data_IF_918870655037
#
_entry.id   IF_918870655037
#
_cell.length_a   1.000
_cell.length_b   1.000
_cell.length_c   1.000
_cell.angle_alpha   90.00
_cell.angle_beta   90.00
_cell.angle_gamma   90.00
#
_symmetry.space_group_name_H-M   'P 1'
#
loop_
_entity.id
_entity.type
_entity.pdbx_description
1 polymer ?
#
# COMPACT_ATOMS: atom_id res chain seq x y z
N UNK A 1 -19.24 -1.69 -6.06
CA UNK A 1 -19.90 -1.69 -4.57
C UNK A 1 -20.29 -3.22 -4.03
N UNK A 2 -20.11 -3.52 -3.35
CA UNK A 2 -20.56 -4.37 -2.58
C UNK A 2 -22.47 -4.75 -2.18
N UNK A 3 -22.92 -5.99 -1.77
CA UNK A 3 -23.99 -6.19 -1.30
C UNK A 3 -24.81 -5.04 -0.26
N UNK A 4 -25.33 -4.12 0.00
CA UNK A 4 -25.96 -3.43 1.50
C UNK A 4 -25.85 -4.05 2.67
N UNK A 5 -26.01 -5.01 2.51
CA UNK A 5 -25.92 -6.50 3.60
C UNK A 5 -24.64 -6.23 4.40
N UNK A 6 -23.73 -6.63 3.39
CA UNK A 6 -22.07 -6.21 3.84
C UNK A 6 -21.62 -4.73 4.62
N UNK A 7 -22.13 -3.58 4.29
CA UNK A 7 -21.86 -2.09 4.93
C UNK A 7 -22.29 -2.62 6.47
N UNK A 8 -24.00 -2.90 6.14
CA UNK A 8 -24.73 -2.58 7.61
C UNK A 8 -23.80 -3.75 8.46
N UNK A 9 -23.62 -4.63 7.80
CA UNK A 9 -22.67 -5.82 9.06
C UNK A 9 -21.68 -5.66 9.66
N UNK A 10 -20.50 -4.91 8.49
CA UNK A 10 -19.55 -3.89 8.83
C UNK A 10 -19.66 -3.07 10.04
N UNK A 11 -20.50 -2.54 9.86
CA UNK A 11 -20.64 -0.73 10.82
C UNK A 11 -21.31 -1.65 11.99
N UNK A 12 -22.37 -2.88 11.97
CA UNK A 12 -22.92 -3.44 12.86
C UNK A 12 -21.37 -3.99 13.89
N UNK A 13 -20.22 -4.57 13.89
CA UNK A 13 -19.32 -5.44 14.17
C UNK A 13 -18.62 -4.19 14.33
N UNK A 14 -18.31 -3.37 13.89
CA UNK A 14 -17.33 -1.91 14.39
C UNK A 14 -18.23 -1.08 15.86
N UNK A 15 -19.60 -0.98 16.06
CA UNK A 15 -20.02 -0.27 16.98
C UNK A 15 -19.79 -1.46 18.05
N UNK A 16 -19.91 -2.40 18.29
CA UNK A 16 -19.63 -2.99 19.06
C UNK A 16 -18.17 -3.57 19.55
N UNK A 17 -17.31 -3.08 19.01
CA UNK A 17 -15.53 -3.10 18.69
C UNK A 17 -15.39 -1.39 20.06
N UNK A 18 -16.06 -0.39 19.62
CA UNK A 18 -15.76 0.78 19.81
C UNK A 18 -16.57 1.18 21.29
N UNK A 19 -17.69 0.36 21.49
CA UNK A 19 -18.49 0.70 22.20
C UNK A 19 -19.58 1.60 22.77
N UNK A 20 -18.73 3.24 22.24
CA UNK A 20 -19.59 4.16 22.49
C UNK A 20 -19.27 5.62 21.79
N UNK A 21 -19.66 6.54 21.83
CA UNK A 21 -19.11 7.65 21.06
C UNK A 21 -19.68 7.89 19.53
N UNK A 22 -19.07 8.98 18.97
CA UNK A 22 -19.70 9.14 17.54
C UNK A 22 -18.43 8.73 16.81
N UNK A 23 -18.12 7.77 15.47
CA UNK A 23 -17.46 7.69 14.47
C UNK A 23 -17.59 8.57 13.37
N UNK A 24 -16.73 9.23 13.13
CA UNK A 24 -16.98 9.72 11.73
C UNK A 24 -15.71 9.61 10.82
N UNK A 25 -16.12 8.57 9.24
CA UNK A 25 -15.89 8.79 8.60
C UNK A 25 -15.62 9.68 7.54
N UNK A 26 -13.96 10.55 7.55
CA UNK A 26 -14.17 11.22 6.05
C UNK A 26 -13.82 10.88 4.96
N UNK A 27 -14.68 10.52 4.01
CA UNK A 27 -14.81 10.62 2.74
C UNK A 27 -13.47 11.59 1.40
N UNK A 28 -12.73 11.65 0.72
CA UNK A 28 -12.24 12.59 -0.20
C UNK A 28 -13.10 13.33 -0.92
N UNK A 29 -12.05 14.50 -1.02
CA UNK A 29 -12.83 15.36 -1.67
C UNK A 29 -11.85 15.57 -2.94
N UNK A 30 -12.56 16.14 -4.41
CA UNK A 30 -11.68 16.35 -5.29
C UNK A 30 -10.41 16.94 -5.39
N UNK A 31 -9.69 16.56 -5.97
CA UNK A 31 -7.98 17.58 -6.07
C UNK A 31 -8.07 18.10 -7.29
N UNK A 32 -7.84 19.54 -7.41
CA UNK A 32 -7.64 20.06 -8.49
C UNK A 32 -5.64 19.69 -9.06
N UNK A 33 -5.66 20.10 -10.28
CA UNK A 33 -4.16 19.87 -10.31
C UNK A 33 -3.55 20.85 -10.96
N UNK A 34 -3.99 22.10 -11.21
CA UNK A 34 -3.26 23.16 -11.42
C UNK A 34 -4.41 24.15 -11.69
N UNK A 35 -6.03 24.07 -11.97
CA UNK A 35 -6.73 24.87 -11.48
C UNK A 35 -7.86 24.22 -11.54
N UNK A 36 -8.69 25.44 -10.52
CA UNK A 36 -10.09 25.35 -9.43
C UNK A 36 -10.78 24.56 -10.23
N UNK A 37 -11.13 24.08 -11.65
CA UNK A 37 -13.09 23.87 -12.67
C UNK A 37 -11.54 23.05 -13.75
N UNK A 38 -12.07 21.79 -13.81
CA UNK A 38 -12.24 20.68 -14.61
C UNK A 38 -10.82 20.18 -14.91
N UNK A 39 -10.09 20.32 -14.01
CA UNK A 39 -8.89 20.09 -13.90
C UNK A 39 -8.76 18.95 -12.59
N UNK A 40 -8.97 18.18 -12.91
CA UNK A 40 -8.56 17.64 -11.14
C UNK A 40 -7.93 16.32 -11.49
N UNK A 41 -6.90 15.38 -10.59
CA UNK A 41 -6.81 14.48 -10.41
C UNK A 41 -7.71 13.41 -10.34
N UNK A 42 -7.57 12.41 -10.61
CA UNK A 42 -8.50 10.62 -10.85
C UNK A 42 -9.04 11.16 -9.80
N UNK A 43 -9.66 10.76 -9.48
CA UNK A 43 -11.08 10.87 -8.34
C UNK A 43 -10.87 9.76 -7.42
N UNK A 44 -10.29 9.48 -6.20
CA UNK A 44 -9.97 8.38 -5.29
C UNK A 44 -10.68 8.23 -3.91
N UNK A 45 -11.70 7.29 -3.93
CA UNK A 45 -12.36 7.83 -2.35
C UNK A 45 -11.69 6.67 -1.32
N UNK A 46 -11.75 7.46 0.26
CA UNK A 46 -10.86 7.02 1.72
C UNK A 46 -11.34 4.81 1.72
N UNK A 47 -10.02 4.68 1.26
CA UNK A 47 -10.43 3.15 1.69
C UNK A 47 -11.30 3.01 3.12
N UNK A 48 -11.13 3.42 4.16
CA UNK A 48 -11.80 3.04 5.60
C UNK A 48 -13.11 3.70 5.21
N UNK A 49 -13.77 4.60 4.45
CA UNK A 49 -14.68 5.24 3.83
C UNK A 49 -15.77 4.10 3.63
N UNK A 50 -15.45 3.99 2.44
CA UNK A 50 -15.74 3.10 0.80
C UNK A 50 -16.24 1.16 1.94
N UNK A 51 -14.86 0.92 3.24
CA UNK A 51 -15.58 -0.39 3.68
C UNK A 51 -16.69 -0.51 4.65
N UNK A 52 -17.01 0.87 4.69
CA UNK A 52 -18.07 1.19 5.66
C UNK A 52 -19.54 1.44 5.00
N UNK A 53 -19.24 2.64 4.05
CA UNK A 53 -20.10 3.32 3.37
C UNK A 53 -20.54 2.94 1.88
N UNK A 54 -19.43 1.96 1.12
CA UNK A 54 -19.15 1.97 -0.18
C UNK A 54 -19.83 2.99 -1.22
N UNK A 55 -19.94 4.09 -1.51
CA UNK A 55 -19.92 5.34 -1.78
C UNK A 55 -18.69 6.21 -2.46
N UNK A 56 -18.75 5.81 -3.61
CA UNK A 56 -17.68 6.21 -4.18
C UNK A 56 -18.43 7.68 -5.14
N UNK A 57 -18.27 8.90 -4.13
CA UNK A 57 -18.64 10.31 -4.83
C UNK A 57 -17.87 10.80 -4.04
N UNK A 58 -17.20 12.28 -4.37
CA UNK A 58 -16.60 13.29 -3.52
C UNK A 58 -17.07 14.22 -2.49
N UNK A 59 -16.66 14.47 -1.22
CA UNK A 59 -17.66 15.27 -0.96
C UNK A 59 -18.43 14.85 0.45
N UNK A 60 -18.44 13.43 0.45
CA UNK A 60 -19.09 12.45 1.38
C UNK A 60 -18.38 11.89 3.00
N UNK A 61 -19.07 12.08 4.34
CA UNK A 61 -18.99 12.05 5.41
C UNK A 61 -20.04 10.86 5.85
N UNK A 62 -19.54 9.91 6.84
CA UNK A 62 -20.03 8.94 7.14
C UNK A 62 -19.89 9.36 8.83
N UNK A 63 -21.07 9.03 9.08
CA UNK A 63 -21.05 9.20 10.96
C UNK A 63 -21.96 8.18 11.69
N UNK A 64 -21.63 7.26 12.28
CA UNK A 64 -22.22 6.43 13.32
C UNK A 64 -22.15 6.92 14.42
N UNK A 65 -23.13 6.65 14.97
CA UNK A 65 -23.72 7.21 16.59
C UNK A 65 -24.06 6.12 17.22
N UNK A 66 -22.98 5.66 17.66
CA UNK A 66 -23.40 4.24 18.66
C UNK A 66 -24.25 4.72 19.60
N UNK A 67 -24.43 5.58 20.82
CA UNK A 67 -24.80 6.12 21.95
C UNK A 67 -26.15 5.81 21.53
N UNK A 68 -26.62 6.52 20.44
CA UNK A 68 -27.85 6.57 19.65
C UNK A 68 -28.48 5.70 18.68
N UNK A 69 -27.98 4.79 18.55
CA UNK A 69 -27.40 3.38 17.30
C UNK A 69 -28.44 4.44 16.08
N UNK A 70 -27.85 5.51 15.96
CA UNK A 70 -28.05 5.68 14.35
C UNK A 70 -26.88 5.96 13.41
N UNK A 71 -26.87 5.50 12.18
CA UNK A 71 -25.40 5.65 11.06
C UNK A 71 -26.53 7.18 9.96
N UNK A 72 -25.72 7.69 9.99
CA UNK A 72 -26.07 8.75 8.86
C UNK A 72 -24.91 9.00 7.56
N UNK A 73 -25.15 9.44 6.50
CA UNK A 73 -24.95 9.38 5.26
C UNK A 73 -24.90 10.77 5.00
N UNK A 74 -23.61 11.72 5.43
CA UNK A 74 -23.68 13.37 4.89
C UNK A 74 -23.09 13.89 3.72
N UNK A 75 -23.84 14.49 2.99
CA UNK A 75 -23.33 14.98 1.57
C UNK A 75 -24.03 16.17 1.31
N UNK A 76 -23.64 17.11 0.47
CA UNK A 76 -24.80 17.95 -0.85
C UNK A 76 -24.79 17.00 -1.86
N UNK A 77 -26.15 17.31 -1.77
CA UNK A 77 -26.96 16.67 -3.72
C UNK A 77 -25.67 17.73 -4.38
N UNK A 78 -26.02 17.74 -5.77
CA UNK A 78 -25.25 18.20 -7.14
C UNK A 78 -26.32 19.33 -7.48
N UNK A 79 -26.28 20.40 -8.08
CA UNK A 79 -27.49 21.32 -8.75
C UNK A 79 -27.39 21.07 -9.77
N UNK A 80 -28.19 22.01 -10.83
CA UNK A 80 -28.83 21.72 -12.23
C UNK A 80 -27.19 21.87 -12.86
N UNK A 81 -26.35 23.20 -12.85
CA UNK A 81 -25.20 22.95 -13.10
C UNK A 81 -24.28 22.35 -13.38
N UNK A 82 -24.17 21.16 -12.10
CA UNK A 82 -23.21 20.64 -12.05
C UNK A 82 -23.96 19.68 -13.32
N UNK A 83 -24.92 19.22 -12.76
CA UNK A 83 -25.77 18.22 -13.38
C UNK A 83 -25.32 18.23 -15.35
N UNK A 84 -25.52 19.98 -15.82
CA UNK A 84 -25.25 19.81 -16.99
C UNK A 84 -23.68 19.98 -17.44
N UNK A 85 -22.80 19.79 -16.72
CA UNK A 85 -21.82 19.60 -16.32
C UNK A 85 -21.10 18.09 -16.63
N UNK A 86 -21.29 17.46 -15.70
CA UNK A 86 -20.85 16.57 -14.83
C UNK A 86 -21.94 14.86 -15.64
N UNK A 87 -23.19 15.08 -15.49
CA UNK A 87 -24.49 14.25 -15.71
C UNK A 87 -25.36 14.17 -14.25
N UNK A 88 -26.29 13.36 -14.32
CA UNK A 88 -26.60 13.38 -13.28
C UNK A 88 -26.47 12.12 -12.71
N UNK A 89 -26.10 12.36 -11.42
CA UNK A 89 -25.71 11.09 -9.99
C UNK A 89 -26.75 11.39 -9.18
N UNK A 90 -27.03 9.76 -8.64
CA UNK A 90 -27.24 9.10 -7.19
C UNK A 90 -27.27 10.46 -6.02
N UNK A 91 -28.50 10.73 -5.38
CA UNK A 91 -28.74 11.85 -4.79
C UNK A 91 -27.98 10.91 -3.43
N UNK A 92 -27.74 12.35 -2.31
CA UNK A 92 -26.94 11.09 -1.03
C UNK A 92 -28.10 10.37 -0.81
N UNK A 93 -29.17 10.34 -0.57
CA UNK A 93 -30.39 9.72 0.05
C UNK A 93 -30.27 8.39 -0.24
N UNK A 94 -29.92 8.42 -2.15
CA UNK A 94 -30.05 7.40 -3.09
C UNK A 94 -28.96 6.33 -2.20
N UNK A 95 -27.56 7.13 -2.33
CA UNK A 95 -26.33 6.22 -1.96
C UNK A 95 -26.41 5.49 -0.59
N UNK A 96 -27.15 6.51 0.37
CA UNK A 96 -27.26 6.06 1.86
C UNK A 96 -28.08 4.98 1.72
N UNK A 97 -29.14 4.53 0.91
CA UNK A 97 -29.87 3.42 0.83
C UNK A 97 -29.68 2.44 0.06
N UNK A 98 -28.60 2.58 -0.63
CA UNK A 98 -27.40 1.53 -1.32
C UNK A 98 -26.80 1.03 -0.21
N UNK A 99 -26.52 1.66 0.19
CA UNK A 99 -25.35 1.39 1.37
C UNK A 99 -25.98 1.03 3.12
N UNK A 100 -27.37 1.07 3.10
CA UNK A 100 -28.22 0.20 3.81
C UNK A 100 -28.17 1.75 5.28
N UNK A 101 -27.56 2.67 4.74
CA UNK A 101 -27.63 3.38 5.66
C UNK A 101 -28.62 4.48 5.99
N UNK A 102 -30.13 4.41 7.23
CA UNK A 102 -30.68 4.89 7.33
C UNK A 102 -31.64 6.61 7.12
N UNK A 103 -30.39 7.28 7.28
CA UNK A 103 -30.51 8.65 7.26
C UNK A 103 -29.68 9.12 6.29
N UNK A 104 -29.98 10.29 5.74
CA UNK A 104 -29.00 11.03 4.90
C UNK A 104 -29.24 12.50 5.40
N UNK A 105 -28.23 13.26 5.30
CA UNK A 105 -28.37 14.74 5.43
C UNK A 105 -27.13 16.15 4.70
N UNK A 106 -27.48 16.92 4.76
CA UNK A 106 -26.15 17.50 4.08
C UNK A 106 -25.70 18.14 5.02
N UNK A 107 -24.40 18.72 4.12
CA UNK A 107 -22.72 19.00 5.18
C UNK A 107 -22.82 19.81 5.96
N UNK A 108 -23.82 20.96 6.19
CA UNK A 108 -23.83 21.70 7.35
C UNK A 108 -23.91 20.72 8.60
N UNK A 109 -25.23 19.82 8.37
CA UNK A 109 -25.23 19.18 9.84
C UNK A 109 -24.66 18.43 10.49
N UNK A 110 -23.03 17.96 9.92
CA UNK A 110 -21.76 17.17 10.36
C UNK A 110 -21.34 18.29 11.08
N UNK A 111 -21.52 19.80 11.29
CA UNK A 111 -21.87 20.69 13.12
C UNK A 111 -21.89 20.48 13.56
N UNK A 112 -23.11 20.79 13.33
CA UNK A 112 -24.21 20.24 14.42
C UNK A 112 -24.00 19.06 15.71
N UNK A 113 -23.96 18.02 14.72
CA UNK A 113 -23.52 17.12 15.50
C UNK A 113 -22.16 16.86 16.24
N UNK A 114 -21.19 17.35 15.51
CA UNK A 114 -19.61 17.70 16.55
C UNK A 114 -19.71 18.37 17.20
N UNK A 115 -20.53 19.65 17.75
CA UNK A 115 -21.10 20.07 18.20
C UNK A 115 -21.61 20.16 19.70
N UNK A 116 -22.83 19.44 19.36
CA UNK A 116 -23.45 18.43 19.96
C UNK A 116 -22.84 17.37 21.08
N UNK A 117 -22.38 16.57 20.40
CA UNK A 117 -21.34 15.57 20.63
C UNK A 117 -20.36 16.15 21.65
N UNK A 118 -19.74 17.23 21.34
CA UNK A 118 -18.92 18.18 22.47
C UNK A 118 -19.57 18.71 23.38
N UNK A 119 -20.52 19.40 23.64
CA UNK A 119 -21.18 19.59 24.66
C UNK A 119 -21.77 19.15 25.01
N UNK A 120 -21.94 18.01 24.97
CA UNK A 120 -22.47 16.64 25.66
C UNK A 120 -21.25 15.79 26.42
N UNK A 121 -19.76 16.40 25.73
CA UNK A 121 -18.65 15.00 26.80
C UNK A 121 -18.47 14.04 25.96
N UNK A 122 -19.14 13.70 25.05
CA UNK A 122 -19.37 12.87 24.06
C UNK A 122 -18.04 12.21 23.43
N UNK A 123 -17.77 11.19 23.65
CA UNK A 123 -16.42 11.16 22.68
C UNK A 123 -16.75 11.46 20.96
N UNK A 124 -15.75 11.42 20.24
CA UNK A 124 -15.65 11.27 18.83
C UNK A 124 -14.56 10.83 18.34
N UNK A 125 -14.55 9.93 17.66
CA UNK A 125 -13.43 9.14 16.94
C UNK A 125 -13.54 9.19 15.67
N UNK A 126 -12.04 9.41 14.81
CA UNK A 126 -11.90 9.96 13.74
C UNK A 126 -10.32 8.95 13.74
N UNK A 127 -10.01 8.54 12.31
CA UNK A 127 -8.71 7.56 11.85
C UNK A 127 -7.71 8.86 11.62
N UNK A 128 -6.30 8.77 11.92
CA UNK A 128 -5.56 9.67 11.38
C UNK A 128 -5.65 10.27 10.11
N UNK A 129 -6.01 11.27 10.00
CA UNK A 129 -5.80 12.30 8.37
C UNK A 129 -4.68 12.58 8.11
N UNK A 130 -4.30 11.61 6.53
CA UNK A 130 -3.43 12.06 5.73
C UNK A 130 -3.45 12.89 4.92
N UNK A 131 -4.50 13.25 3.93
CA UNK A 131 -5.39 14.57 3.61
C UNK A 131 -5.29 15.91 4.46
N UNK A 132 -4.56 16.71 3.66
CA UNK A 132 -4.57 18.57 3.87
C UNK A 132 -5.83 18.98 4.07
N UNK A 133 -6.75 18.73 3.42
CA UNK A 133 -8.37 19.10 3.22
C UNK A 133 -9.02 18.31 4.42
N UNK A 134 -8.64 17.41 4.46
CA UNK A 134 -9.19 16.31 5.97
C UNK A 134 -9.06 16.87 7.26
N UNK A 135 -7.36 17.31 7.35
CA UNK A 135 -6.83 17.97 8.06
C UNK A 135 -7.81 19.63 8.39
N UNK A 136 -7.87 20.16 7.84
CA UNK A 136 -8.52 21.29 7.66
C UNK A 136 -9.74 21.13 8.24
N UNK A 137 -10.59 20.53 8.02
CA UNK A 137 -12.07 19.77 8.21
C UNK A 137 -12.40 19.56 9.77
N UNK A 138 -11.10 18.52 10.27
CA UNK A 138 -10.99 18.39 10.97
C UNK A 138 -10.76 19.72 12.24
N UNK A 139 -9.74 20.33 11.82
CA UNK A 139 -9.32 21.83 12.73
C UNK A 139 -10.98 22.64 12.83
N UNK A 140 -11.65 22.54 11.41
CA UNK A 140 -12.65 23.31 11.64
C UNK A 140 -14.52 22.85 12.56
N UNK A 141 -14.22 21.70 12.56
CA UNK A 141 -14.97 20.75 13.07
C UNK A 141 -14.55 20.47 14.55
N UNK A 142 -13.62 20.23 14.92
CA UNK A 142 -13.00 19.87 16.32
C UNK A 142 -12.32 21.01 16.76
N UNK A 143 -11.69 21.77 16.10
CA UNK A 143 -10.59 22.67 16.87
C UNK A 143 -9.14 22.15 17.50
N UNK A 144 -9.09 20.64 16.67
CA UNK A 144 -7.81 19.85 16.88
C UNK A 144 -6.86 19.95 15.82
N UNK A 145 -5.40 20.81 16.10
CA UNK A 145 -4.74 21.61 15.27
C UNK A 145 -3.89 20.02 14.14
N UNK A 146 -4.01 20.79 13.33
CA UNK A 146 -3.08 19.77 12.01
C UNK A 146 -2.03 19.23 12.80
N UNK A 147 -1.07 19.53 12.86
CA UNK A 147 -0.22 18.87 13.93
C UNK A 147 -0.04 17.87 15.04
N UNK A 148 -1.44 17.96 15.71
CA UNK A 148 -2.25 17.01 16.72
C UNK A 148 -3.25 16.53 16.56
N UNK A 149 -3.83 16.09 15.36
CA UNK A 149 -4.69 15.10 14.43
C UNK A 149 -4.26 13.44 14.96
N UNK A 150 -3.19 13.46 14.62
CA UNK A 150 -2.95 11.76 14.07
C UNK A 150 -2.66 11.49 15.92
N UNK A 151 -2.14 12.08 17.04
CA UNK A 151 -2.45 11.79 18.48
C UNK A 151 -3.20 11.69 18.98
N UNK A 152 -3.96 12.80 18.35
CA UNK A 152 -5.71 12.79 18.73
C UNK A 152 -6.85 11.91 18.07
N UNK A 153 -6.31 10.97 17.17
CA UNK A 153 -6.86 10.11 16.60
C UNK A 153 -7.01 8.76 17.23
N UNK A 154 -8.57 7.75 17.21
CA UNK A 154 -8.75 6.87 18.12
C UNK A 154 -8.26 5.74 18.25
N UNK A 155 -7.14 5.39 18.74
CA UNK A 155 -6.89 4.47 19.15
C UNK A 155 -7.57 2.74 18.97
N UNK A 156 -8.82 2.98 19.69
CA UNK A 156 -10.00 2.16 19.47
C UNK A 156 -10.77 1.82 18.31
N UNK A 157 -10.55 3.00 17.56
CA UNK A 157 -11.29 3.09 16.32
C UNK A 157 -10.13 2.06 15.42
N UNK A 158 -9.00 2.74 15.34
CA UNK A 158 -7.50 2.25 14.50
C UNK A 158 -7.64 1.11 14.55
N UNK A 159 -7.72 0.26 16.14
CA UNK A 159 -7.33 -1.16 16.12
C UNK A 159 -8.52 -1.76 15.78
N UNK A 160 -9.91 -1.28 15.81
CA UNK A 160 -10.76 -2.22 15.28
C UNK A 160 -11.10 -2.70 13.87
N UNK A 161 -10.77 -1.03 13.19
CA UNK A 161 -10.38 -1.13 11.72
C UNK A 161 -9.75 -1.99 10.94
N UNK A 162 -7.98 -2.22 11.36
CA UNK A 162 -7.17 -3.15 11.28
C UNK A 162 -7.64 -4.77 11.53
N UNK A 163 -8.62 -4.49 12.81
CA UNK A 163 -8.67 -5.97 12.90
C UNK A 163 -9.64 -6.41 11.72
N UNK A 164 -10.89 -5.76 11.37
CA UNK A 164 -11.84 -5.73 10.52
C UNK A 164 -11.25 -6.04 8.79
N UNK A 165 -9.89 -4.95 8.47
CA UNK A 165 -9.54 -4.98 7.58
C UNK A 165 -8.51 -6.14 7.34
N UNK A 166 -8.21 -6.39 8.11
CA UNK A 166 -7.00 -7.48 8.22
C UNK A 166 -7.16 -8.89 7.55
N UNK A 167 -8.32 -9.09 7.95
CA UNK A 167 -9.17 -10.58 7.69
C UNK A 167 -9.87 -10.11 6.70
N UNK A 168 -9.60 -10.49 5.33
CA UNK A 168 -10.46 -10.30 3.64
C UNK A 168 -11.64 -11.29 3.61
N UNK A 169 -12.75 -10.87 3.78
CA UNK A 169 -13.52 -11.92 3.08
C UNK A 169 -13.81 -12.69 2.39
N UNK A 170 -14.72 -13.64 1.63
CA UNK A 170 -14.26 -13.98 0.21
C UNK A 170 -14.02 -12.86 -0.82
N UNK A 171 -15.81 -12.34 -1.01
CA UNK A 171 -15.89 -10.95 -1.56
C UNK A 171 -14.60 -10.14 -2.04
N UNK A 172 -14.16 -9.81 -1.33
CA UNK A 172 -12.73 -9.41 -1.36
C UNK A 172 -11.36 -9.78 -1.43
N UNK A 173 -11.73 -11.45 -1.84
CA UNK A 173 -10.36 -12.06 -1.97
C UNK A 173 -10.77 -12.44 -3.90
N UNK A 174 -12.21 -12.41 -4.23
CA UNK A 174 -12.31 -12.04 -5.35
C UNK A 174 -11.95 -10.49 -6.10
N UNK A 175 -12.23 -9.63 -5.23
CA UNK A 175 -11.42 -8.24 -5.98
C UNK A 175 -9.73 -8.56 -6.17
N UNK A 176 -9.30 -8.96 -4.96
CA UNK A 176 -7.93 -9.21 -5.11
C UNK A 176 -7.52 -10.16 -6.34
N UNK A 177 -8.15 -11.41 -6.63
CA UNK A 177 -7.83 -12.13 -7.44
C UNK A 177 -8.37 -11.15 -9.12
N UNK A 178 -9.26 -10.56 -8.92
CA UNK A 178 -9.36 -9.77 -10.78
C UNK A 178 -8.23 -8.77 -10.39
N UNK A 179 -8.14 -7.47 -9.40
CA UNK A 179 -6.71 -7.17 -9.77
C UNK A 179 -5.46 -7.87 -10.26
N UNK A 180 -5.33 -8.83 -9.61
CA UNK A 180 -4.17 -9.58 -9.38
C UNK A 180 -3.95 -10.01 -11.41
N UNK A 181 -4.92 -10.42 -11.92
CA UNK A 181 -5.15 -10.81 -13.41
C UNK A 181 -5.29 -9.53 -14.37
N UNK A 182 -5.76 -8.55 -13.74
CA UNK A 182 -4.98 -7.07 -14.18
C UNK A 182 -3.57 -7.35 -14.60
N UNK A 183 -3.06 -7.50 -13.36
CA UNK A 183 -1.64 -7.09 -12.84
C UNK A 183 -0.56 -8.37 -13.69
N UNK A 184 -1.40 -9.58 -13.85
CA UNK A 184 -0.67 -10.32 -14.92
C UNK A 184 -0.85 -9.75 -16.53
N UNK A 185 -1.94 -9.32 -16.37
CA UNK A 185 -2.07 -8.31 -18.26
C UNK A 185 -1.06 -7.72 -18.00
N UNK A 186 -0.58 -6.48 -17.08
CA UNK A 186 0.39 -5.08 -17.06
C UNK A 186 1.79 -5.92 -17.58
N UNK A 187 2.05 -6.97 -16.64
CA UNK A 187 3.50 -7.68 -16.23
C UNK A 187 3.87 -8.67 -17.78
N UNK A 188 2.61 -8.74 -18.42
CA UNK A 188 2.79 -10.04 -19.65
C UNK A 188 2.73 -8.91 -21.11
N UNK A 189 2.47 -7.73 -20.70
CA UNK A 189 2.69 -6.67 -22.02
C UNK A 189 4.08 -5.79 -21.62
N UNK A 190 4.45 -5.66 -20.46
CA UNK A 190 5.64 -5.43 -20.21
C UNK A 190 7.00 -6.41 -21.00
N UNK A 191 6.93 -7.82 -20.80
CA UNK A 191 7.74 -8.79 -21.40
C UNK A 191 7.14 -8.47 -22.52
N UNK A 192 6.64 -8.33 -23.74
CA UNK A 192 6.43 -8.04 -25.10
C UNK A 192 7.16 -7.44 -25.44
N UNK A 193 6.99 -6.25 -24.75
CA UNK A 193 7.15 -4.56 -25.23
C UNK A 193 8.83 -4.69 -24.85
N UNK A 194 9.80 -4.81 -24.17
CA UNK A 194 10.87 -4.90 -23.83
C UNK A 194 11.96 -5.65 -24.59
N UNK A 195 12.82 -4.77 -25.02
CA UNK A 195 13.48 -5.09 -25.99
C UNK A 195 14.89 -3.46 -26.16
N UNK A 196 15.97 -4.10 -26.60
CA UNK A 196 17.10 -3.10 -26.98
C UNK A 196 16.00 -1.75 -27.64
N UNK A 197 16.44 -0.67 -27.55
CA UNK A 197 16.21 0.59 -28.40
C UNK A 197 14.78 1.08 -27.80
N UNK A 198 14.20 0.77 -27.02
CA UNK A 198 12.68 1.09 -26.51
C UNK A 198 12.77 1.90 -25.56
N UNK A 199 11.97 2.81 -24.92
CA UNK A 199 12.41 3.69 -24.00
C UNK A 199 11.72 2.96 -22.83
N UNK A 200 12.01 3.34 -21.42
CA UNK A 200 11.27 3.10 -20.40
C UNK A 200 9.91 3.80 -20.21
N UNK A 201 10.04 5.26 -20.58
CA UNK A 201 8.71 5.78 -20.89
C UNK A 201 7.34 5.13 -21.35
N UNK A 202 7.86 4.31 -22.59
CA UNK A 202 7.06 3.97 -23.24
C UNK A 202 6.09 2.58 -22.74
N UNK A 203 7.35 1.53 -22.45
CA UNK A 203 7.02 0.21 -21.56
C UNK A 203 5.89 0.82 -20.33
N UNK A 204 6.55 1.87 -19.61
CA UNK A 204 5.48 2.18 -18.44
C UNK A 204 4.45 2.62 -18.30
N UNK A 205 4.18 3.49 -19.95
CA UNK A 205 2.69 4.26 -20.14
C UNK A 205 1.88 2.91 -21.19
N UNK A 206 2.30 1.97 -21.51
CA UNK A 206 1.71 0.58 -21.91
C UNK A 206 1.13 0.33 -20.96
N UNK A 207 2.01 -0.24 -19.55
CA UNK A 207 1.65 -1.25 -18.53
C UNK A 207 0.54 -0.30 -18.04
N UNK A 208 0.67 1.09 -17.55
CA UNK A 208 -0.09 1.86 -16.77
C UNK A 208 -1.52 1.84 -17.75
N UNK A 209 -1.71 1.95 -19.25
CA UNK A 209 -2.70 1.94 -20.18
C UNK A 209 -3.63 0.99 -20.06
N UNK A 210 -3.24 -0.49 -19.39
CA UNK A 210 -3.36 -1.60 -19.25
C UNK A 210 -4.55 -1.62 -17.89
N UNK A 211 -4.25 -1.14 -16.85
CA UNK A 211 -4.47 -1.06 -15.59
C UNK A 211 -5.75 -0.05 -16.06
N UNK A 212 -6.01 1.05 -16.76
CA UNK A 212 -7.02 1.78 -16.76
C UNK A 212 -7.98 1.23 -17.88
N UNK A 213 -7.28 0.13 -18.84
CA UNK A 213 -8.32 -0.65 -19.48
C UNK A 213 -9.45 -1.44 -19.09
N UNK A 214 -8.60 -2.09 -17.64
CA UNK A 214 -9.57 -3.45 -16.89
C UNK A 214 -9.50 -3.42 -15.80
N UNK A 215 -9.26 -2.13 -14.98
CA UNK A 215 -9.47 -1.56 -13.79
C UNK A 215 -10.05 0.02 -13.64
N UNK A 216 -9.62 0.73 -12.45
CA UNK A 216 -10.27 1.86 -12.36
C UNK A 216 -8.68 2.95 -12.26
N UNK A 217 -7.64 2.27 -11.75
CA UNK A 217 -6.50 3.02 -12.33
C UNK A 217 -5.74 1.87 -11.97
N UNK A 218 -4.11 2.49 -12.01
CA UNK A 218 -2.98 1.47 -11.05
C UNK A 218 -2.93 1.70 -9.59
N UNK A 219 -2.68 0.73 -8.87
CA UNK A 219 -2.90 0.62 -7.46
C UNK A 219 -1.43 1.68 -6.88
N UNK A 220 -0.47 1.93 -7.51
CA UNK A 220 0.36 2.90 -7.20
C UNK A 220 1.13 3.20 -8.50
N UNK A 221 1.93 4.47 -8.71
CA UNK A 221 2.63 5.24 -10.07
C UNK A 221 3.43 3.35 -10.38
N UNK A 222 3.46 2.96 -11.76
CA UNK A 222 4.49 2.30 -12.60
C UNK A 222 5.61 2.53 -11.87
N UNK A 223 6.36 1.40 -12.08
CA UNK A 223 8.31 1.89 -11.74
C UNK A 223 8.71 0.68 -12.79
N UNK A 224 9.38 1.70 -13.34
CA UNK A 224 9.83 0.81 -14.50
C UNK A 224 11.19 1.44 -15.16
N UNK A 225 11.94 0.63 -14.72
CA UNK A 225 13.57 1.09 -14.90
C UNK A 225 14.40 -0.20 -15.48
N UNK A 226 15.60 0.38 -15.89
CA UNK A 226 17.01 -1.04 -16.25
C UNK A 226 17.69 -0.11 -14.99
N UNK A 227 17.32 0.63 -14.49
CA UNK A 227 18.14 0.83 -12.97
C UNK A 227 17.20 0.60 -11.61
N UNK A 228 17.09 -0.90 -11.56
CA UNK A 228 16.72 -1.62 -10.52
C UNK A 228 16.87 -1.38 -9.29
N UNK A 229 17.84 -1.08 -8.84
CA UNK A 229 18.85 -0.59 -7.52
C UNK A 229 17.91 0.96 -7.62
N UNK A 230 17.50 1.77 -7.86
CA UNK A 230 16.33 3.01 -7.54
C UNK A 230 14.94 2.37 -7.50
N UNK A 231 14.53 2.05 -6.37
CA UNK A 231 13.37 1.35 -6.10
C UNK A 231 12.19 1.54 -6.23
N UNK A 232 12.20 3.20 -6.11
CA UNK A 232 11.20 3.94 -6.56
C UNK A 232 11.21 4.85 -8.55
N UNK A 233 12.01 4.29 -9.13
CA UNK A 233 12.78 4.48 -10.30
C UNK A 233 11.46 5.02 -11.36
N UNK A 234 10.74 6.32 -12.00
CA UNK A 234 9.96 6.35 -12.25
C UNK A 234 10.43 5.89 -13.82
N UNK A 235 9.57 6.05 -15.10
CA UNK A 235 9.51 5.38 -16.52
C UNK A 235 10.03 6.77 -16.89
N UNK A 236 11.52 6.67 -17.38
CA UNK A 236 12.24 7.43 -17.70
C UNK A 236 12.61 7.38 -19.77
N UNK A 237 12.88 8.75 -20.02
CA UNK A 237 12.98 8.51 -21.34
C UNK A 237 14.41 8.04 -22.06
N UNK A 238 15.37 7.62 -20.86
CA UNK A 238 16.30 6.43 -21.05
C UNK A 238 15.83 4.88 -22.33
N UNK A 239 16.83 4.99 -22.95
CA UNK A 239 16.47 3.68 -23.98
C UNK A 239 17.36 2.61 -23.14
N UNK A 240 16.65 1.27 -23.23
CA UNK A 240 17.30 0.05 -22.76
C UNK A 240 17.95 -0.41 -23.83
N UNK A 241 18.89 -0.86 -22.67
CA UNK A 241 20.20 -1.18 -23.67
C UNK A 241 20.22 -2.91 -23.45
N UNK A 242 21.24 -3.46 -24.49
CA UNK A 242 21.63 -4.76 -24.55
C UNK A 242 22.38 -4.93 -23.19
N UNK A 243 21.83 -6.34 -22.70
CA UNK A 243 22.88 -7.03 -21.10
C UNK A 243 22.64 -6.13 -20.16
N UNK A 244 21.42 -5.54 -20.39
CA UNK A 244 20.76 -4.31 -18.43
C UNK A 244 19.63 -5.68 -18.27
N UNK A 245 18.97 -5.28 -17.27
CA UNK A 245 18.15 -6.35 -17.12
C UNK A 245 17.10 -4.92 -16.66
N UNK A 246 15.75 -4.95 -16.73
CA UNK A 246 14.63 -3.98 -16.53
C UNK A 246 13.77 -4.57 -15.57
N UNK A 247 13.56 -3.87 -14.05
CA UNK A 247 12.61 -4.04 -13.80
C UNK A 247 11.57 -3.46 -13.68
N UNK A 248 10.29 -4.53 -13.38
CA UNK A 248 8.74 -3.76 -13.52
C UNK A 248 7.83 -4.24 -12.88
N UNK A 249 7.57 -2.91 -11.65
CA UNK A 249 6.78 -2.79 -10.28
C UNK A 249 5.69 -2.60 -10.52
N UNK A 250 4.73 -3.09 -10.81
CA UNK A 250 3.32 -2.53 -11.27
C UNK A 250 1.93 -2.99 -10.73
N UNK A 251 1.08 -2.56 -10.81
CA UNK A 251 -0.52 -3.43 -10.08
C UNK A 251 -1.42 -2.21 -10.34
N UNK A 252 -2.67 -3.08 -10.40
CA UNK A 252 -4.12 -2.68 -10.66
C UNK A 252 -5.11 -1.88 -9.57
N UNK A 253 -5.66 -1.32 -9.35
CA UNK A 253 -7.29 -1.13 -8.61
C UNK A 253 -8.18 -1.35 -9.61
N UNK A 254 -8.83 -2.78 -9.15
CA UNK A 254 -10.55 -2.85 -9.78
C UNK A 254 -11.40 -1.43 -8.89
N UNK A 255 -12.70 -1.78 -10.00
CA UNK A 255 -13.79 -0.81 -9.77
C UNK A 255 -14.27 -0.31 -8.08
N UNK A 256 -13.90 -1.71 -7.20
CA UNK A 256 -13.76 -1.85 -6.21
C UNK A 256 -12.93 -1.17 -5.14
N UNK A 257 -11.53 -0.65 -5.94
CA UNK A 257 -10.53 0.02 -5.20
C UNK A 257 -9.97 -1.33 -4.50
N UNK A 258 -9.57 -2.53 -4.98
CA UNK A 258 -8.81 -3.11 -4.19
C UNK A 258 -7.95 -3.71 -5.37
N UNK A 259 -6.42 -3.58 -4.74
CA UNK A 259 -5.57 -3.15 -5.17
C UNK A 259 -4.57 -4.42 -5.80
N UNK A 260 -4.03 -4.73 -6.88
CA UNK A 260 -2.47 -5.93 -7.02
C UNK A 260 -1.09 -5.00 -6.64
N UNK A 261 0.01 -5.75 -6.47
CA UNK A 261 1.07 -5.40 -6.26
C UNK A 261 1.80 -6.58 -6.91
N UNK A 262 2.28 -6.28 -7.93
CA UNK A 262 3.62 -7.22 -8.45
C UNK A 262 4.44 -6.67 -9.24
N UNK A 263 6.13 -7.26 -8.64
CA UNK A 263 7.25 -7.01 -9.31
C UNK A 263 8.10 -8.14 -10.33
N UNK A 264 8.64 -8.26 -11.54
CA UNK A 264 9.20 -8.79 -12.21
C UNK A 264 9.98 -8.30 -13.07
N UNK A 265 11.20 -8.49 -13.08
CA UNK A 265 12.97 -8.67 -13.01
C UNK A 265 12.95 -9.39 -14.62
N UNK A 266 13.83 -8.46 -15.89
CA UNK A 266 13.61 -9.69 -17.06
C UNK A 266 14.71 -8.83 -18.11
N UNK A 267 15.47 -9.50 -18.66
CA UNK A 267 16.65 -9.04 -19.51
C UNK A 267 16.46 -8.28 -20.46
N UNK A 268 16.77 -7.36 -21.02
CA UNK A 268 16.14 -6.30 -22.21
C UNK A 268 16.75 -7.19 -23.37
N UNK A 269 17.63 -7.85 -23.34
CA UNK A 269 18.19 -8.53 -24.43
C UNK A 269 17.27 -10.12 -24.61
N UNK A 270 16.11 -10.05 -23.65
CA UNK A 270 15.18 -11.78 -24.10
C UNK A 270 16.10 -12.80 -23.14
N UNK A 271 17.64 -12.68 -22.75
CA UNK A 271 18.03 -13.69 -21.94
C UNK A 271 18.69 -13.06 -21.03
N UNK A 272 18.87 -13.58 -19.58
CA UNK A 272 19.79 -13.48 -19.07
C UNK A 272 20.88 -13.74 -18.90
N UNK A 273 22.41 -13.10 -18.77
CA UNK A 273 23.38 -13.57 -18.75
C UNK A 273 24.32 -14.38 -17.56
N UNK A 274 25.01 -14.90 -17.51
CA UNK A 274 25.24 -16.29 -16.55
C UNK A 274 25.08 -15.65 -15.51
N UNK A 275 26.05 -14.08 -14.89
CA UNK A 275 26.14 -13.27 -13.77
C UNK A 275 24.29 -12.82 -13.11
N UNK A 276 23.79 -12.50 -14.24
CA UNK A 276 22.01 -12.44 -14.15
C UNK A 276 21.39 -13.52 -13.55
N UNK A 277 21.84 -14.79 -14.11
CA UNK A 277 20.47 -15.74 -13.50
C UNK A 277 21.18 -16.23 -12.43
N UNK A 278 22.64 -16.19 -11.49
CA UNK A 278 23.32 -16.36 -10.73
C UNK A 278 22.70 -15.62 -9.40
N UNK A 279 22.30 -14.39 -9.59
CA UNK A 279 21.14 -13.44 -8.65
C UNK A 279 19.99 -13.64 -8.29
N UNK A 280 19.68 -13.94 -10.04
CA UNK A 280 18.02 -14.01 -10.23
C UNK A 280 17.56 -15.25 -9.36
N UNK A 281 18.48 -16.02 -9.70
CA UNK A 281 17.86 -17.88 -9.06
C UNK A 281 18.44 -17.64 -7.49
N UNK A 282 18.90 -16.73 -6.86
CA UNK A 282 18.98 -16.38 -5.39
C UNK A 282 17.47 -15.94 -4.61
N UNK A 283 17.23 -14.85 -5.50
CA UNK A 283 15.84 -14.11 -5.35
C UNK A 283 14.85 -15.26 -5.30
N UNK A 284 14.46 -15.74 -6.50
CA UNK A 284 13.74 -17.29 -6.28
C UNK A 284 13.62 -17.97 -6.31
N UNK A 285 14.39 -18.68 -5.34
CA UNK A 285 14.75 -19.62 -3.73
C UNK A 285 14.07 -18.70 -2.82
N UNK A 286 14.48 -17.19 -2.99
CA UNK A 286 14.21 -16.81 -1.60
C UNK A 286 12.27 -16.70 -1.51
N UNK A 287 11.66 -16.17 -2.69
CA UNK A 287 10.68 -16.41 -3.08
C UNK A 287 10.03 -17.57 -2.76
N UNK A 288 10.29 -18.54 -3.55
CA UNK A 288 10.07 -20.00 -3.17
C UNK A 288 9.91 -20.49 -1.89
N UNK A 289 10.87 -19.90 -0.97
CA UNK A 289 11.20 -20.13 0.85
C UNK A 289 9.96 -19.17 1.72
N UNK A 290 10.00 -18.26 1.03
CA UNK A 290 8.80 -17.17 1.80
C UNK A 290 7.56 -17.81 1.70
N UNK A 291 6.74 -17.89 0.10
CA UNK A 291 5.87 -18.88 0.18
C UNK A 291 5.61 -20.09 0.88
N UNK A 292 6.64 -20.99 0.82
CA UNK A 292 6.47 -22.27 1.40
C UNK A 292 6.71 -21.95 3.31
N UNK A 293 7.08 -21.09 4.05
CA UNK A 293 6.90 -20.31 5.62
C UNK A 293 5.64 -19.72 5.93
N UNK A 294 5.22 -19.23 4.86
CA UNK A 294 4.17 -17.99 5.04
C UNK A 294 3.04 -18.74 5.64
N UNK A 295 2.13 -19.27 6.54
CA UNK A 295 1.48 -20.15 7.03
C UNK A 295 0.86 -19.43 8.23
N UNK A 296 -0.23 -19.49 8.29
CA UNK A 296 -1.19 -18.90 9.78
C UNK A 296 -0.36 -19.63 11.00
N UNK A 297 -0.11 -18.39 11.69
CA UNK A 297 0.39 -18.60 13.29
C UNK A 297 2.34 -18.45 13.08
N UNK A 298 2.58 -18.37 11.91
CA UNK A 298 4.08 -18.15 11.61
C UNK A 298 4.03 -16.84 12.05
N UNK A 299 5.33 -15.98 12.30
CA UNK A 299 5.54 -14.22 12.67
C UNK A 299 6.38 -14.33 11.32
N UNK A 300 5.67 -12.97 10.59
CA UNK A 300 6.21 -12.62 9.10
C UNK A 300 7.55 -12.64 9.08
N UNK A 301 7.63 -11.55 10.50
CA UNK A 301 9.20 -11.05 11.15
C UNK A 301 10.19 -12.29 10.92
N UNK A 302 9.97 -13.86 11.07
CA UNK A 302 10.41 -14.70 11.48
C UNK A 302 11.24 -14.92 9.99
N UNK A 303 10.09 -15.27 8.62
CA UNK A 303 9.86 -15.60 7.03
C UNK A 303 10.90 -14.87 6.56
N UNK A 304 10.97 -12.68 7.17
CA UNK A 304 11.90 -12.06 6.34
C UNK A 304 13.53 -12.44 6.91
N UNK A 305 13.72 -13.03 8.09
CA UNK A 305 14.86 -13.03 8.67
C UNK A 305 15.68 -15.05 8.10
N UNK A 306 14.65 -15.43 7.93
CA UNK A 306 15.22 -16.96 6.80
C UNK A 306 15.43 -16.61 6.19
N UNK A 307 14.77 -15.55 5.15
CA UNK A 307 14.90 -15.18 3.85
C UNK A 307 16.09 -14.78 3.92
N UNK A 308 16.71 -13.56 4.89
CA UNK A 308 17.98 -13.03 4.96
C UNK A 308 19.04 -14.10 5.04
N UNK A 309 18.63 -15.05 6.05
CA UNK A 309 19.61 -15.95 5.72
C UNK A 309 19.85 -17.18 4.60
N UNK A 310 18.77 -17.28 4.05
CA UNK A 310 19.33 -17.97 2.67
C UNK A 310 20.04 -17.20 1.82
N UNK A 311 19.33 -16.10 1.46
CA UNK A 311 19.97 -15.14 0.71
C UNK A 311 21.63 -14.66 0.93
N UNK A 312 22.18 -14.24 2.57
CA UNK A 312 23.42 -14.21 2.90
C UNK A 312 24.21 -15.76 2.28
N UNK A 313 23.44 -16.25 2.71
CA UNK A 313 24.65 -18.25 2.26
C UNK A 313 24.66 -18.23 1.18
N UNK A 314 23.31 -17.72 -0.21
CA UNK A 314 23.72 -17.71 -1.64
C UNK A 314 24.83 -16.78 -1.22
N UNK A 315 24.90 -15.57 -0.93
CA UNK A 315 26.06 -14.54 -1.68
C UNK A 315 27.35 -14.70 -1.17
N UNK A 316 27.25 -15.72 -0.23
CA UNK A 316 28.27 -16.30 -0.14
C UNK A 316 28.92 -17.04 -0.93
N UNK A 317 28.66 -17.83 -1.19
CA UNK A 317 28.31 -19.13 -2.65
C UNK A 317 29.38 -18.44 -3.49
N UNK A 318 28.65 -16.69 -4.27
CA UNK A 318 29.63 -16.59 -4.87
C UNK A 318 30.33 -15.30 -4.69
N UNK A 319 31.11 -15.00 -3.22
CA UNK A 319 32.01 -14.72 -2.65
C UNK A 319 31.70 -13.01 -2.58
N UNK A 320 30.29 -12.71 -2.79
CA UNK A 320 29.88 -11.81 -2.59
C UNK A 320 29.61 -10.59 -0.81
N UNK A 321 29.57 -12.24 -0.27
CA UNK A 321 29.63 -12.01 1.51
C UNK A 321 30.42 -13.07 2.12
N UNK A 322 30.80 -13.35 2.87
CA UNK A 322 31.41 -13.94 4.27
C UNK A 322 31.64 -14.10 5.44
N UNK A 323 31.92 -14.86 6.15
CA UNK A 323 31.91 -15.05 7.50
C UNK A 323 30.78 -15.95 8.20
N UNK A 324 30.30 -15.86 9.50
CA UNK A 324 29.04 -16.29 9.77
C UNK A 324 27.67 -16.23 9.51
N UNK A 325 27.07 -16.75 9.09
CA UNK A 325 25.85 -16.08 8.61
C UNK A 325 24.70 -15.73 9.46
N UNK A 326 24.51 -15.99 10.60
CA UNK A 326 23.86 -15.65 11.45
C UNK A 326 24.89 -14.54 12.28
N UNK A 327 26.06 -14.58 12.53
CA UNK A 327 26.50 -13.03 12.67
C UNK A 327 26.01 -11.61 11.65
N UNK A 328 26.22 -12.30 10.44
CA UNK A 328 26.01 -11.50 9.45
C UNK A 328 24.86 -11.00 9.06
N UNK A 329 23.64 -11.51 9.35
CA UNK A 329 22.18 -11.30 9.91
C UNK A 329 22.38 -10.19 10.62
N UNK A 330 22.59 -10.99 12.02
CA UNK A 330 22.27 -10.17 13.15
C UNK A 330 23.04 -8.74 13.28
N UNK A 331 24.20 -8.60 12.27
CA UNK A 331 24.43 -7.45 12.20
C UNK A 331 23.89 -6.05 11.30
N UNK A 332 23.14 -6.97 10.33
CA UNK A 332 22.28 -6.52 9.39
C UNK A 332 22.96 -6.38 8.38
N UNK A 333 24.41 -7.03 8.08
CA UNK A 333 25.11 -7.31 6.62
C UNK A 333 24.16 -7.55 5.53
N UNK A 334 23.41 -8.13 5.71
CA UNK A 334 22.28 -8.13 4.31
C UNK A 334 21.08 -7.15 4.01
N UNK A 335 21.65 -5.77 4.40
CA UNK A 335 20.59 -5.05 4.21
C UNK A 335 21.40 -4.51 3.10
N UNK A 336 22.83 -4.57 2.97
CA UNK A 336 23.48 -4.40 1.81
C UNK A 336 23.07 -4.32 0.35
N UNK A 337 21.87 -5.29 0.67
CA UNK A 337 21.64 -6.10 -0.50
C UNK A 337 19.97 -5.97 -0.94
N UNK A 338 18.90 -6.32 0.22
CA UNK A 338 17.64 -6.35 0.75
C UNK A 338 17.92 -4.99 1.84
N UNK A 339 17.80 -3.69 1.31
CA UNK A 339 17.74 -2.35 2.04
C UNK A 339 15.89 -2.34 2.74
N UNK A 340 14.89 -3.20 2.27
CA UNK A 340 13.67 -3.01 2.41
C UNK A 340 13.03 -4.48 3.56
N UNK A 341 12.08 -4.12 3.81
CA UNK A 341 11.20 -5.38 4.09
C UNK A 341 10.81 -6.61 3.30
N UNK A 342 10.55 -7.91 3.48
CA UNK A 342 9.77 -8.79 2.97
C UNK A 342 8.18 -8.72 2.01
N UNK A 343 7.55 -7.96 3.20
CA UNK A 343 6.08 -7.15 2.34
C UNK A 343 5.26 -6.57 3.18
N UNK A 344 4.20 -6.22 2.80
CA UNK A 344 3.25 -5.70 3.97
C UNK A 344 2.10 -6.28 3.55
N UNK A 345 0.81 -5.59 4.40
CA UNK A 345 -0.52 -6.10 4.26
C UNK A 345 -0.93 -5.21 3.04
N UNK A 346 -2.21 -6.21 2.03
CA UNK A 346 -2.70 -5.63 0.68
C UNK A 346 -4.09 -5.97 0.68
N UNK A 347 -4.74 -5.08 -0.13
CA UNK A 347 -6.43 -5.12 0.01
C UNK A 347 -6.84 -3.72 -0.72
N UNK A 348 -7.87 -2.59 -0.02
CA UNK A 348 -8.15 -1.65 -0.91
C UNK A 348 -7.25 -0.74 -0.70
N UNK A 349 -6.13 -0.60 -0.13
CA UNK A 349 -4.81 0.63 -0.34
C UNK A 349 -3.44 -1.21 -0.36
N UNK A 350 -2.62 -0.65 -1.66
CA UNK A 350 -1.82 -1.56 -1.98
C UNK A 350 -0.76 -1.28 -0.57
N UNK A 351 -0.52 -0.66 0.13
CA UNK A 351 0.01 -0.98 1.17
C UNK A 351 -1.17 -0.78 2.56
N UNK A 352 -1.98 -1.75 2.50
CA UNK A 352 -3.47 -1.77 3.25
C UNK A 352 -2.84 -1.52 4.42
N UNK A 353 -4.31 -0.28 4.93
CA UNK A 353 -4.39 0.51 6.14
C UNK A 353 -3.04 1.57 6.46
N UNK A 354 -1.77 1.71 5.60
CA UNK A 354 -0.51 2.25 6.51
C UNK A 354 -0.61 3.84 7.23
N UNK A 355 -1.56 4.66 6.65
CA UNK A 355 -2.47 5.77 7.19
C UNK A 355 -2.49 5.57 8.76
N UNK A 356 -2.97 4.25 9.27
CA UNK A 356 -3.78 3.86 10.40
C UNK A 356 -2.65 3.43 11.50
N UNK A 357 -1.20 3.53 10.94
CA UNK A 357 0.24 3.62 11.90
C UNK A 357 0.20 2.09 12.03
N UNK A 358 2.01 1.59 11.44
CA UNK A 358 2.30 0.37 11.39
C UNK A 358 2.54 -0.34 12.49
N UNK A 359 2.16 0.40 13.59
CA UNK A 359 2.35 -0.45 14.96
C UNK A 359 1.03 -1.18 15.57
N UNK A 360 0.11 -0.29 14.29
CA UNK A 360 -0.98 -1.63 14.70
C UNK A 360 -1.44 -2.41 13.59
N UNK A 361 -0.60 -2.21 12.11
CA UNK A 361 -1.08 -2.80 11.23
C UNK A 361 -0.34 -4.08 11.06
N UNK A 362 0.96 -3.71 10.96
CA UNK A 362 1.66 -5.10 10.70
C UNK A 362 2.46 -5.56 12.23
N UNK A 363 2.34 -5.08 13.41
CA UNK A 363 3.09 -5.13 14.39
C UNK A 363 1.70 -5.39 15.28
N UNK A 364 2.65 -5.67 16.78
CA UNK A 364 1.56 -6.02 17.95
C UNK A 364 2.63 -5.63 19.29
N UNK A 365 2.04 -6.44 20.24
CA UNK A 365 2.57 -6.17 21.81
C UNK A 365 3.88 -7.67 21.31
N UNK A 366 3.84 -8.45 20.75
CA UNK A 366 4.72 -9.50 20.39
C UNK A 366 5.88 -9.45 19.89
N UNK A 367 5.88 -8.40 18.50
CA UNK A 367 6.82 -7.99 17.45
C UNK A 367 6.56 -6.46 17.37
N UNK A 368 7.87 -6.03 17.82
CA UNK A 368 8.05 -4.44 17.90
C UNK A 368 8.47 -4.36 16.21
N UNK A 369 8.73 -3.22 15.68
CA UNK A 369 9.51 -2.43 14.48
C UNK A 369 10.82 -2.41 14.96
N UNK A 370 11.43 -3.02 14.21
CA UNK A 370 13.12 -3.07 14.17
C UNK A 370 13.58 -1.09 13.89
N UNK A 371 15.08 -1.08 14.29
CA UNK A 371 15.41 -0.14 14.23
C UNK A 371 16.81 -0.61 13.35
N UNK A 372 17.04 -1.28 12.63
CA UNK A 372 18.47 -1.61 11.90
C UNK A 372 18.10 -1.22 10.66
N UNK A 373 18.85 -0.89 10.20
CA UNK A 373 18.71 -0.45 8.69
C UNK A 373 18.77 -1.87 8.10
N UNK A 374 17.55 -1.83 6.96
CA UNK A 374 16.70 -2.48 5.99
C UNK A 374 15.59 -3.18 7.03
N UNK A 375 16.05 -3.86 8.08
CA UNK A 375 14.48 -4.12 8.68
C UNK A 375 13.98 -3.53 9.47
N UNK A 376 14.36 -2.24 9.82
CA UNK A 376 13.67 -1.15 10.29
C UNK A 376 12.16 -0.68 8.85
N UNK A 377 12.58 -1.06 7.76
CA UNK A 377 11.66 -0.90 6.51
C UNK A 377 11.08 -1.85 6.51
N UNK A 378 10.97 -3.02 7.36
CA UNK A 378 9.31 -3.88 7.07
C UNK A 378 8.38 -4.05 7.86
N UNK A 379 7.47 -3.97 6.88
CA UNK A 379 6.10 -3.26 7.18
C UNK A 379 4.90 -4.50 8.01
N UNK A 380 5.37 -5.47 7.28
CA UNK A 380 4.39 -6.59 8.44
C UNK A 380 5.29 -7.45 9.30
N UNK A 381 5.28 -7.74 9.94
CA UNK A 381 6.08 -9.01 11.51
C UNK A 381 5.51 -9.67 12.16
N UNK A 382 4.05 -9.27 12.58
CA UNK A 382 3.07 -9.81 13.54
C UNK A 382 3.05 -11.46 12.86
N UNK A 383 1.96 -12.22 12.85
CA UNK A 383 1.43 -13.77 13.02
C UNK A 383 0.60 -13.36 12.05
N UNK A 384 0.85 -13.93 10.99
CA UNK A 384 0.00 -14.41 9.97
C UNK A 384 -1.16 -15.20 10.69
N UNK A 385 -2.65 -14.86 9.66
CA UNK A 385 -3.68 -15.16 10.29
C UNK A 385 -4.03 -15.37 8.65
N UNK A 386 -5.16 -16.72 8.85
CA UNK A 386 -6.31 -17.54 7.66
C UNK A 386 -7.28 -15.83 7.49
N UNK A 387 -7.00 -15.39 6.11
CA UNK A 387 -7.42 -14.43 5.58
C UNK A 387 -6.63 -13.35 5.35
N UNK A 388 -5.38 -12.84 6.06
CA UNK A 388 -4.69 -12.17 5.47
C UNK A 388 -3.77 -12.11 4.53
N UNK A 389 -3.76 -10.96 3.55
CA UNK A 389 -3.40 -11.16 1.91
C UNK A 389 -1.88 -9.75 2.41
N UNK A 390 -0.64 -10.72 2.11
CA UNK A 390 0.23 -9.75 2.08
C UNK A 390 1.40 -10.24 0.93
N UNK A 391 1.99 -9.07 0.67
CA UNK A 391 3.44 -9.03 -0.38
C UNK A 391 4.00 -9.90 -0.42
N UNK A 392 4.84 -10.81 -0.77
CA UNK A 392 6.15 -11.08 -0.79
C UNK A 392 6.97 -10.69 -1.58
N UNK A 393 8.16 -10.06 -1.28
CA UNK A 393 8.79 -8.62 -2.01
C UNK A 393 10.41 -9.61 -2.11
N UNK A 394 10.94 -10.66 -1.97
CA UNK A 394 12.33 -10.47 -2.03
C UNK A 394 13.10 -10.16 -2.99
N UNK A 395 14.25 -9.09 -2.93
CA UNK A 395 14.94 -8.29 -4.08
C UNK A 395 16.66 -8.54 -3.52
N UNK A 396 17.72 -8.29 -4.73
CA UNK A 396 18.91 -8.10 -4.10
C UNK A 396 19.06 -6.99 -5.34
N UNK A 397 19.74 -6.10 -4.48
CA UNK A 397 20.46 -4.57 -5.20
C UNK A 397 21.46 -4.39 -5.07
N UNK A 398 22.29 -3.81 -6.07
CA UNK A 398 24.13 -3.50 -5.81
C UNK A 398 23.93 -1.46 -6.04
N UNK A 399 23.44 -0.97 -4.93
CA UNK A 399 22.96 0.53 -4.70
C UNK A 399 24.78 1.27 -4.72
N UNK A 400 25.23 1.83 -5.83
CA UNK A 400 26.43 1.97 -5.35
C UNK A 400 26.53 3.60 -4.47
N UNK A 401 25.98 4.16 -3.94
CA UNK A 401 25.87 4.97 -3.13
C UNK A 401 26.24 4.17 -1.97
N UNK A 402 25.40 2.92 -1.47
CA UNK A 402 25.59 2.51 -0.30
C UNK A 402 26.78 1.44 -0.14
N UNK A 403 27.44 0.85 -0.74
CA UNK A 403 28.36 -0.04 -1.25
C UNK A 403 29.71 0.90 -1.28
N UNK A 404 29.85 2.12 -1.64
CA UNK A 404 30.59 3.29 -1.01
C UNK A 404 30.92 3.50 0.36
N UNK A 405 29.34 3.72 1.08
CA UNK A 405 29.45 4.37 2.07
C UNK A 405 29.73 3.33 3.02
N UNK A 406 29.57 2.17 2.91
CA UNK A 406 29.73 1.12 3.76
C UNK A 406 31.31 0.54 3.95
N UNK A 407 31.58 0.94 2.66
CA UNK A 407 33.22 0.63 2.46
C UNK A 407 34.10 1.40 2.86
N UNK A 408 33.45 2.96 2.99
CA UNK A 408 34.38 4.03 3.67
C UNK A 408 34.40 4.14 5.39
N UNK A 409 32.86 3.44 5.51
CA UNK A 409 32.99 3.60 7.30
C UNK A 409 33.26 2.53 7.55
N UNK A 410 33.40 1.46 6.72
CA UNK A 410 33.91 -0.44 6.81
C UNK A 410 33.01 -0.98 7.86
N UNK A 411 31.85 -0.47 7.62
CA UNK A 411 30.43 -1.33 7.96
C UNK A 411 30.18 -2.20 7.36
N UNK A 412 29.76 -3.64 8.32
CA UNK A 412 29.85 -4.79 8.43
C UNK A 412 31.02 -5.28 7.12
N UNK A 413 32.56 -4.75 7.84
CA UNK A 413 33.50 -5.15 6.63
C UNK A 413 34.30 -6.35 7.14
N UNK A 414 33.51 -7.62 7.54
CA UNK A 414 33.79 -9.12 8.34
C UNK A 414 33.01 -9.59 7.42
N UNK A 415 31.59 -8.92 6.93
CA UNK A 415 30.37 -9.79 6.71
C UNK A 415 30.63 -9.70 5.10
N UNK A 416 31.04 -8.34 4.43
CA UNK A 416 30.84 -7.91 3.00
C UNK A 416 32.72 -8.17 1.80
N UNK A 417 32.41 -8.18 0.93
CA UNK A 417 33.66 -8.54 -0.15
C UNK A 417 33.54 -7.23 -0.62
N UNK A 418 33.69 -6.32 -0.20
CA UNK A 418 34.13 -4.58 -1.01
C UNK A 418 34.33 -4.84 -2.67
N UNK A 419 35.53 -5.24 -2.20
CA UNK A 419 36.57 -5.37 -3.79
C UNK A 419 35.79 -6.21 -4.98
N UNK A 420 34.77 -7.49 -4.14
CA UNK A 420 33.96 -7.90 -5.58
C UNK A 420 32.87 -6.92 -5.66
N UNK A 421 32.03 -6.28 -4.94
CA UNK A 421 30.65 -5.46 -4.92
C UNK A 421 31.37 -4.15 -5.80
N UNK A 422 32.64 -3.65 -6.06
CA UNK A 422 32.53 -2.83 -6.69
C UNK A 422 32.44 -3.47 -8.10
N UNK A 423 32.46 -4.39 -8.33
CA UNK A 423 32.35 -5.14 -9.86
C UNK A 423 30.79 -5.31 -9.91
N UNK A 424 29.89 -5.02 -9.26
CA UNK A 424 28.77 -5.44 -9.46
C UNK A 424 27.57 -4.16 -9.49
N UNK A 425 28.46 -2.89 -9.26
CA UNK A 425 27.92 -1.54 -9.57
C UNK A 425 26.99 -0.68 -10.84
N UNK A 426 27.14 -1.86 -11.69
CA UNK A 426 26.59 -1.32 -13.00
C UNK A 426 25.80 -2.91 -12.70
N UNK A 427 25.15 -3.58 -12.07
CA UNK A 427 24.61 -4.89 -12.21
C UNK A 427 23.02 -4.23 -12.29
N UNK A 428 22.79 -3.50 -11.26
CA UNK A 428 21.11 -2.84 -10.97
C UNK A 428 20.41 -3.73 -9.99
N UNK A 429 19.21 -3.98 -10.01
CA UNK A 429 18.32 -5.10 -9.02
C UNK A 429 17.80 -6.01 -9.74
#
# INVERSE_FOLDING_TARGET
>A
MFDKDTYIRRRAELKKMVQNGVIIFFGNNESPCNFPNNGYYPFRQDSSFLYYFGAQRDGLVGVIDIDNDTETLIGNDIDIDDIVWYGAVDSVKDMATQAGVAHSAPMKQLKTICYDALRLKRKIHFLPPYRHDTKLQIFDLLGIHPHQQKESASIELIKAVVKMRSVKEDQEVEELERAAEIGYKMHTTAMKLIKPGVTEKFVGGQVSGIAGSYGAMVSFPTIFSQHGEIMHGNPSMAVLEAGRLALCDAGAETMNNYCSDNTRTMPVSGKFTQRQLEIYSIVEACHDLALELSKPGVKYYDVHMDICRLMTDRLKELGLMKGDTEEAVRAGAHAMFLPHGLGHMMGMDVHDMESLDQRYVGFDDEIQPSTQFGTSALRMGRRLEKGFVVTDEPGIYFIPALIDSWKASGHCKEFLNFELLETYKDFGG
#
